data_IF_062692105603
#
_entry.id   IF_062692105603
#
_cell.length_a   1.000
_cell.length_b   1.000
_cell.length_c   1.000
_cell.angle_alpha   90.00
_cell.angle_beta   90.00
_cell.angle_gamma   90.00
#
_symmetry.space_group_name_H-M   'P 1'
#
loop_
_entity.id
_entity.type
_entity.pdbx_description
1 polymer ?
#
# COMPACT_ATOMS: atom_id res chain seq x y z
N UNK A 1 10.32 10.34 7.65
CA UNK A 1 10.16 10.18 5.86
C UNK A 1 11.40 11.13 5.14
N UNK A 2 11.86 12.29 5.37
CA UNK A 2 13.13 13.03 5.03
C UNK A 2 13.97 12.15 4.65
N UNK A 3 15.00 11.79 5.26
CA UNK A 3 16.15 11.05 5.59
C UNK A 3 15.68 9.51 4.82
N UNK A 4 15.07 8.81 5.77
CA UNK A 4 14.97 7.57 4.86
C UNK A 4 14.77 7.65 3.04
N UNK A 5 13.48 8.38 2.43
CA UNK A 5 14.17 8.87 1.37
C UNK A 5 15.29 9.46 0.92
N UNK A 6 15.85 9.95 1.29
CA UNK A 6 17.16 10.51 1.05
C UNK A 6 18.56 9.32 1.28
N UNK A 7 18.46 8.14 1.65
CA UNK A 7 19.25 7.07 1.92
C UNK A 7 18.45 6.34 0.90
N UNK A 8 17.16 5.94 0.39
CA UNK A 8 16.42 5.44 -0.42
C UNK A 8 16.78 5.91 -1.74
N UNK A 9 17.36 7.22 -2.23
CA UNK A 9 17.38 8.04 -3.72
C UNK A 9 16.60 8.47 -3.73
N UNK A 10 15.24 8.62 -3.26
CA UNK A 10 14.08 9.39 -3.42
C UNK A 10 13.41 10.32 -3.49
N UNK A 11 14.91 11.50 -2.99
CA UNK A 11 14.49 12.41 -2.69
C UNK A 11 14.12 13.81 -3.95
N UNK A 12 12.82 14.34 -3.86
CA UNK A 12 12.03 14.29 -5.25
C UNK A 12 11.82 13.74 -6.78
N UNK A 13 11.52 12.59 -6.05
CA UNK A 13 11.28 11.26 -7.07
C UNK A 13 9.74 10.75 -6.51
N UNK A 14 9.26 10.72 -7.67
CA UNK A 14 7.85 10.00 -7.53
C UNK A 14 7.84 8.17 -7.18
N UNK A 15 7.21 7.97 -6.37
CA UNK A 15 7.09 6.27 -5.69
C UNK A 15 5.80 5.93 -5.30
N UNK A 16 5.27 4.58 -5.61
CA UNK A 16 4.34 4.02 -4.95
C UNK A 16 4.48 3.08 -3.76
N UNK A 17 3.77 3.86 -2.76
CA UNK A 17 3.80 2.88 -1.56
C UNK A 17 3.27 2.18 -0.99
N UNK A 18 3.36 0.51 -1.07
CA UNK A 18 2.92 -0.62 -0.39
C UNK A 18 3.23 -1.06 0.83
N UNK A 19 1.84 -1.52 0.93
CA UNK A 19 1.94 -2.10 2.45
C UNK A 19 1.28 -3.98 2.58
N UNK A 20 2.28 -4.30 2.14
CA UNK A 20 1.92 -6.18 1.66
C UNK A 20 1.55 -6.85 2.97
N UNK A 21 1.18 -6.24 4.00
CA UNK A 21 0.91 -6.58 5.40
C UNK A 21 -0.13 -6.33 6.04
N UNK A 22 -0.33 -7.06 6.84
CA UNK A 22 -1.96 -6.53 7.60
C UNK A 22 -1.88 -8.04 8.58
N UNK A 23 -1.86 -7.29 9.93
CA UNK A 23 -1.64 -8.25 11.52
C UNK A 23 -3.20 -8.90 11.32
N UNK A 24 -3.25 -10.14 11.90
CA UNK A 24 -4.23 -10.77 12.48
C UNK A 24 -4.63 -11.43 11.57
N UNK A 25 -5.95 -12.88 11.67
CA UNK A 25 -6.81 -13.27 10.84
C UNK A 25 -8.57 -12.34 11.18
N UNK A 26 -9.52 -12.12 10.28
CA UNK A 26 -10.42 -12.02 10.12
C UNK A 26 -11.53 -12.88 9.79
N UNK A 27 -11.99 -13.90 10.78
CA UNK A 27 -12.66 -14.82 10.97
C UNK A 27 -12.08 -15.93 10.43
N UNK A 28 -10.96 -16.24 10.80
CA UNK A 28 -10.05 -17.15 10.92
C UNK A 28 -8.98 -17.18 8.86
N UNK A 29 -9.59 -15.70 8.28
CA UNK A 29 -9.05 -15.51 6.67
C UNK A 29 -7.98 -14.57 7.11
N UNK A 30 -6.86 -15.02 6.24
CA UNK A 30 -5.71 -14.12 5.76
C UNK A 30 -6.32 -12.67 5.43
N UNK A 31 -5.73 -11.40 5.96
CA UNK A 31 -5.98 -10.14 5.42
C UNK A 31 -5.31 -9.47 4.70
N UNK A 32 -4.13 -10.60 4.00
CA UNK A 32 -3.03 -9.99 2.98
C UNK A 32 -3.89 -10.50 1.75
N UNK A 33 -3.71 -9.06 0.79
CA UNK A 33 -4.29 -9.43 -0.55
C UNK A 33 -2.62 -10.75 -1.17
N UNK A 34 -2.94 -11.15 -1.54
CA UNK A 34 -1.94 -12.34 -2.46
C UNK A 34 -1.17 -11.68 -3.39
N UNK A 35 -1.76 -10.82 -4.37
CA UNK A 35 -1.21 -10.19 -5.59
C UNK A 35 0.16 -8.48 -5.90
N UNK A 36 0.51 -8.98 -4.45
CA UNK A 36 1.12 -7.60 -4.10
C UNK A 36 2.66 -7.75 -4.94
N UNK A 37 3.36 -8.60 -4.84
CA UNK A 37 4.55 -9.00 -6.14
C UNK A 37 4.11 -8.33 -7.50
N UNK A 38 3.01 -9.56 -8.00
CA UNK A 38 2.80 -9.34 -9.72
C UNK A 38 2.50 -7.93 -9.56
N UNK A 39 1.87 -7.34 -8.48
CA UNK A 39 0.98 -5.63 -9.01
C UNK A 39 2.26 -4.73 -8.91
N UNK A 40 3.56 -5.38 -7.79
CA UNK A 40 4.77 -4.51 -7.69
C UNK A 40 5.55 -4.83 -9.41
N UNK A 41 6.04 -6.26 -9.65
CA UNK A 41 6.69 -5.41 -11.27
C UNK A 41 5.90 -5.33 -11.99
N UNK A 42 4.51 -5.63 -12.32
CA UNK A 42 3.93 -4.57 -13.19
C UNK A 42 4.05 -3.12 -13.15
N UNK A 43 4.46 -2.61 -11.80
CA UNK A 43 4.27 -0.98 -11.80
C UNK A 43 5.42 -0.69 -12.30
N UNK A 44 6.80 -1.50 -11.86
CA UNK A 44 8.23 -1.68 -12.42
C UNK A 44 8.60 -1.62 -13.57
N UNK A 45 7.92 -2.56 -14.52
CA UNK A 45 7.88 -2.74 -15.68
C UNK A 45 7.46 -1.16 -15.96
N UNK A 46 6.64 -0.52 -15.51
CA UNK A 46 6.22 0.34 -16.66
C UNK A 46 6.64 1.87 -15.68
N UNK A 47 7.86 1.58 -15.24
CA UNK A 47 8.88 2.07 -14.67
C UNK A 47 8.57 3.22 -13.42
N UNK A 48 7.65 2.69 -12.87
CA UNK A 48 7.22 3.41 -11.78
C UNK A 48 8.19 3.03 -10.22
N UNK A 49 9.17 3.45 -9.25
CA UNK A 49 9.54 3.47 -7.96
C UNK A 49 8.23 2.34 -6.70
N UNK A 50 8.58 1.49 -6.56
CA UNK A 50 7.79 0.85 -5.85
C UNK A 50 8.65 0.45 -4.10
N UNK A 51 7.89 1.01 -3.27
CA UNK A 51 8.75 1.01 -2.00
C UNK A 51 7.68 0.36 -0.92
N UNK A 52 8.53 -0.22 -0.01
CA UNK A 52 7.83 -0.96 1.30
C UNK A 52 8.26 -0.03 2.43
N UNK A 53 7.53 0.53 3.57
CA UNK A 53 8.16 0.84 4.57
C UNK A 53 7.46 0.01 5.94
N UNK A 54 7.47 -0.99 6.19
CA UNK A 54 6.78 -1.90 7.19
C UNK A 54 7.44 -1.92 8.65
N UNK A 55 6.68 -1.80 9.75
CA UNK A 55 7.10 -1.82 11.13
C UNK A 55 8.55 -3.29 11.27
N UNK A 56 9.53 -2.86 12.39
CA UNK A 56 10.21 -4.30 12.44
C UNK A 56 9.92 -5.81 12.01
N UNK A 57 8.79 -5.62 12.99
CA UNK A 57 8.20 -6.83 13.51
C UNK A 57 7.55 -7.56 11.92
N UNK A 58 7.30 -6.77 11.43
CA UNK A 58 6.38 -7.50 9.48
C UNK A 58 7.51 -7.13 8.46
N UNK A 59 8.79 -6.93 8.66
CA UNK A 59 9.58 -6.75 7.81
C UNK A 59 9.98 -7.97 6.61
N UNK A 60 10.19 -9.18 7.62
CA UNK A 60 10.39 -10.28 6.65
C UNK A 60 9.02 -10.81 6.26
N UNK A 61 7.81 -10.83 6.56
CA UNK A 61 6.09 -11.25 5.93
C UNK A 61 6.02 -10.07 4.64
N UNK A 62 6.55 -8.48 4.51
CA UNK A 62 6.82 -7.60 3.58
C UNK A 62 7.38 -8.20 2.78
N UNK A 63 9.05 -8.62 2.69
CA UNK A 63 9.14 -9.02 2.25
C UNK A 63 8.95 -10.40 1.39
N UNK A 64 8.57 -11.55 2.16
CA UNK A 64 7.99 -12.39 1.09
C UNK A 64 6.83 -12.07 0.22
N UNK A 65 6.01 -11.15 0.62
CA UNK A 65 4.66 -10.89 -0.29
C UNK A 65 5.23 -9.96 -1.08
N UNK A 66 6.03 -9.17 -1.27
CA UNK A 66 6.73 -8.35 -2.38
C UNK A 66 8.45 -7.86 -2.70
N UNK A 67 9.12 -9.38 -2.76
CA UNK A 67 10.64 -9.54 -2.57
C UNK A 67 11.27 -8.37 -4.17
N UNK A 68 10.50 -7.88 -4.96
CA UNK A 68 11.40 -7.30 -5.61
C UNK A 68 11.06 -5.53 -5.57
N UNK A 69 9.82 -5.01 -4.26
CA UNK A 69 9.49 -3.85 -3.85
C UNK A 69 10.90 -3.48 -2.97
N UNK A 70 11.72 -2.15 -3.26
CA UNK A 70 12.64 -1.80 -2.54
C UNK A 70 11.99 -1.76 -0.98
N UNK A 71 12.91 -2.03 0.00
CA UNK A 71 12.55 -1.77 1.59
C UNK A 71 13.06 -0.85 2.21
N UNK A 72 12.20 -0.11 2.42
CA UNK A 72 12.93 1.25 3.71
C UNK A 72 13.01 1.44 4.48
N UNK A 73 13.96 1.68 5.73
CA UNK A 73 13.82 1.61 6.86
C UNK A 73 12.41 1.88 7.82
N UNK A 74 12.17 1.52 8.50
CA UNK A 74 11.08 1.45 9.58
C UNK A 74 11.11 2.71 10.45
N UNK A 75 9.75 3.52 9.84
CA UNK A 75 9.49 4.65 10.51
C UNK A 75 8.50 5.19 11.76
N UNK A 76 8.65 6.19 12.37
CA UNK A 76 7.64 6.04 13.58
C UNK A 76 6.58 6.84 13.02
N UNK A 77 5.25 6.87 13.74
CA UNK A 77 4.05 6.50 12.85
C UNK A 77 3.79 8.27 12.38
N UNK A 78 4.20 9.28 13.14
CA UNK A 78 4.70 10.84 12.49
C UNK A 78 5.32 10.68 10.91
N UNK A 79 6.33 10.16 11.22
CA UNK A 79 7.37 10.01 9.82
C UNK A 79 6.35 9.02 8.32
N UNK A 80 5.60 8.07 9.01
CA UNK A 80 5.07 7.43 8.47
C UNK A 80 3.80 8.14 7.58
N UNK A 81 3.15 8.73 7.91
CA UNK A 81 2.12 9.43 7.45
C UNK A 81 2.89 10.43 6.65
N UNK A 82 4.18 11.30 6.80
CA UNK A 82 4.33 12.01 6.08
C UNK A 82 5.00 11.51 5.11
N UNK A 83 5.33 9.74 4.81
CA UNK A 83 5.60 9.41 3.84
C UNK A 83 4.51 8.63 3.22
N UNK A 84 3.27 8.39 3.70
CA UNK A 84 2.13 8.33 2.72
C UNK A 84 1.68 9.19 2.21
N UNK A 85 1.59 10.17 2.83
CA UNK A 85 1.39 11.95 1.99
C UNK A 85 2.12 12.18 0.76
N UNK A 86 3.79 12.24 0.68
CA UNK A 86 4.06 11.83 -0.01
C UNK A 86 4.33 10.81 -1.26
N UNK A 87 3.92 9.89 -0.81
CA UNK A 87 3.65 8.67 -1.96
C UNK A 87 2.44 9.67 -2.97
N UNK A 88 2.95 8.89 -4.64
CA UNK A 88 2.43 9.59 -5.24
C UNK A 88 1.01 8.38 -5.34
N UNK A 89 1.36 6.99 -4.99
CA UNK A 89 -0.25 6.28 -4.68
C UNK A 89 0.20 5.48 -3.67
N UNK A 90 -0.67 5.32 -2.71
CA UNK A 90 -0.45 4.37 -1.39
C UNK A 90 -1.88 3.30 -1.98
N UNK A 91 -0.86 1.85 -1.57
CA UNK A 91 -1.51 0.86 -2.11
C UNK A 91 -1.25 -0.15 -1.27
N UNK A 92 -2.70 -0.80 -0.11
CA UNK A 92 -2.58 -1.43 0.53
C UNK A 92 -3.67 -2.16 1.17
N UNK A 93 -3.94 -3.45 1.98
CA UNK A 93 -5.13 -3.63 2.73
C UNK A 93 -5.52 -3.05 3.48
N UNK A 94 -7.23 -3.34 3.77
CA UNK A 94 -7.85 -2.76 4.86
C UNK A 94 -6.91 -2.83 6.18
N UNK A 95 -6.22 -1.82 6.25
CA UNK A 95 -4.95 -2.10 7.53
C UNK A 95 -5.02 -0.79 8.16
N UNK A 96 -4.16 -0.85 9.17
CA UNK A 96 -3.48 0.62 9.92
C UNK A 96 -3.09 1.29 8.91
N UNK A 97 -2.55 0.99 7.61
CA UNK A 97 -2.12 1.65 6.99
C UNK A 97 -2.87 2.43 6.15
N UNK A 98 -4.27 1.65 5.57
CA UNK A 98 -4.98 2.00 5.02
C UNK A 98 -5.38 3.50 5.50
N UNK A 99 -5.52 3.77 6.53
CA UNK A 99 -6.80 4.45 8.08
C UNK A 99 -5.15 5.54 8.21
N UNK A 100 -4.05 5.54 8.39
CA UNK A 100 -3.19 6.22 8.64
C UNK A 100 -2.62 7.30 6.77
N UNK A 101 -2.70 6.56 6.12
CA UNK A 101 -2.84 7.11 4.25
C UNK A 101 -3.90 8.11 4.38
N UNK A 102 -4.98 7.83 5.02
CA UNK A 102 -5.95 8.99 4.61
C UNK A 102 -6.02 10.02 5.77
N UNK A 103 -5.79 9.71 6.86
CA UNK A 103 -5.77 10.78 7.98
C UNK A 103 -4.66 11.59 7.33
N UNK A 104 -3.71 11.74 6.85
CA UNK A 104 -2.54 12.10 5.82
C UNK A 104 -2.93 12.68 4.43
N UNK A 105 -4.45 12.46 4.09
CA UNK A 105 -4.82 13.65 2.46
C UNK A 105 -4.08 12.51 1.55
N UNK A 106 -3.43 10.88 2.10
CA UNK A 106 -2.60 10.53 0.75
C UNK A 106 -3.68 10.14 -0.45
N UNK A 107 -3.57 9.93 -1.42
CA UNK A 107 -4.10 9.20 -2.71
C UNK A 107 -3.69 8.03 -2.57
N UNK A 108 -5.07 6.84 -2.36
CA UNK A 108 -4.78 5.90 -1.60
C UNK A 108 -5.93 4.87 -2.65
N UNK A 109 -5.11 3.49 -2.74
CA UNK A 109 -5.87 2.25 -3.46
C UNK A 109 -6.17 1.62 -2.00
N UNK A 110 -7.36 1.20 -1.56
CA UNK A 110 -7.28 0.40 -0.67
C UNK A 110 -7.98 -0.90 -0.99
N UNK A 111 -7.11 -2.06 -1.08
CA UNK A 111 -7.88 -3.88 -1.31
C UNK A 111 -8.34 -4.16 0.14
N UNK A 112 -10.19 -5.25 -0.48
CA UNK A 112 -10.76 -5.74 0.57
C UNK A 112 -11.04 -7.24 0.13
N UNK A 113 -11.09 -8.36 0.94
CA UNK A 113 -10.99 -9.08 0.44
C UNK A 113 -12.39 -10.38 1.73
N UNK A 114 -11.78 -9.72 2.93
CA UNK A 114 -12.63 -10.66 4.42
C UNK A 114 -12.70 -9.39 4.93
N UNK A 115 -13.11 -8.31 4.92
CA UNK A 115 -13.90 -6.87 5.63
C UNK A 115 -14.69 -6.15 4.58
N UNK A 116 -15.46 -5.33 5.64
CA UNK A 116 -16.28 -4.67 4.47
C UNK A 116 -16.13 -3.17 4.35
N UNK A 117 -15.93 -2.63 3.24
CA UNK A 117 -15.39 -1.57 2.65
C UNK A 117 -16.33 -0.54 3.28
N UNK A 118 -17.80 -0.65 3.69
CA UNK A 118 -18.50 0.16 4.24
C UNK A 118 -18.43 0.11 5.17
N UNK A 119 -18.22 -0.44 6.48
CA UNK A 119 -17.96 -0.43 7.62
C UNK A 119 -16.35 -0.14 8.43
N UNK A 120 -15.62 -0.84 7.72
CA UNK A 120 -14.22 -0.53 7.63
C UNK A 120 -13.41 0.08 6.91
N UNK A 121 -13.62 1.14 5.70
CA UNK A 121 -13.20 1.59 4.82
C UNK A 121 -12.56 3.16 5.56
N UNK A 122 -11.60 3.11 4.99
CA UNK A 122 -10.79 4.81 5.36
C UNK A 122 -11.95 5.62 5.31
N UNK A 123 -11.61 6.93 5.68
CA UNK A 123 -12.88 8.11 5.65
C UNK A 123 -11.39 8.83 5.20
N UNK A 124 -11.48 8.88 3.55
CA UNK A 124 -10.87 9.75 3.31
C UNK A 124 -11.72 10.45 1.54
N UNK A 125 -12.00 11.13 0.50
CA UNK A 125 -12.60 11.21 -0.54
C UNK A 125 -11.07 11.03 -1.45
N UNK A 126 -10.09 10.65 -0.81
CA UNK A 126 -8.82 10.39 -1.66
C UNK A 126 -8.58 8.89 -1.99
N UNK A 127 -9.52 8.04 -1.14
CA UNK A 127 -9.46 6.67 -0.93
C UNK A 127 -9.73 6.26 -1.76
N UNK A 128 -9.82 5.07 -3.19
CA UNK A 128 -10.17 4.07 -3.59
C UNK A 128 -10.36 2.96 -3.20
N UNK A 129 -11.78 2.46 -2.90
CA UNK A 129 -11.44 0.77 -2.35
C UNK A 129 -12.21 -0.23 -3.29
N UNK A 130 -11.45 -1.38 -3.62
CA UNK A 130 -11.31 -2.16 -4.48
C UNK A 130 -11.94 -3.58 -3.90
N UNK A 131 -12.57 -4.52 -4.38
CA UNK A 131 -12.52 -5.81 -3.10
C UNK A 131 -14.03 -5.89 -2.58
N UNK A 132 -14.58 -6.90 -1.97
CA UNK A 132 -15.53 -7.05 -0.69
C UNK A 132 -15.04 -8.22 0.03
N UNK A 133 -15.95 -8.17 0.92
CA UNK A 133 -15.84 -9.26 2.26
C UNK A 133 -15.64 -10.47 2.02
N UNK A 134 -16.14 -11.10 0.55
CA UNK A 134 -16.60 -12.40 0.54
C UNK A 134 -15.13 -13.05 -0.79
N UNK A 135 -14.86 -11.54 -1.53
CA UNK A 135 -13.41 -11.86 -2.18
C UNK A 135 -12.51 -11.01 -2.52
N UNK A 136 -11.20 -11.32 -2.35
CA UNK A 136 -10.24 -10.30 -2.40
C UNK A 136 -10.68 -10.36 -4.46
N UNK A 137 -10.30 -8.91 -5.07
CA UNK A 137 -9.88 -8.42 -5.97
C UNK A 137 -8.95 -9.17 -7.44
N UNK A 138 -8.99 -9.18 -8.46
CA UNK A 138 -8.10 -9.78 -9.37
C UNK A 138 -7.20 -8.99 -9.48
N UNK A 139 -6.06 -9.57 -9.91
CA UNK A 139 -4.59 -9.00 -9.90
C UNK A 139 -5.12 -8.04 -11.23
N UNK A 140 -5.86 -8.24 -12.16
CA UNK A 140 -6.05 -7.33 -13.72
C UNK A 140 -6.63 -5.99 -12.53
N UNK A 141 -8.00 -6.10 -12.00
CA UNK A 141 -8.54 -5.10 -11.63
C UNK A 141 -7.59 -4.19 -10.82
N UNK A 142 -6.69 -4.79 -9.88
CA UNK A 142 -5.91 -3.69 -8.81
C UNK A 142 -4.88 -3.26 -10.07
N UNK A 143 -4.02 -3.76 -10.43
CA UNK A 143 -3.50 -2.93 -11.44
C UNK A 143 -4.12 -2.16 -12.33
N UNK A 144 -5.63 -2.31 -13.21
CA UNK A 144 -6.22 -1.30 -14.18
C UNK A 144 -5.93 0.24 -12.77
N UNK A 145 -6.64 0.09 -11.91
CA UNK A 145 -7.29 0.78 -10.85
C UNK A 145 -5.82 1.67 -10.18
N UNK A 146 -4.86 0.50 -10.11
CA UNK A 146 -3.48 1.48 -9.79
C UNK A 146 -3.42 2.44 -11.19
N UNK A 147 -3.30 2.02 -12.27
CA UNK A 147 -2.88 2.88 -13.23
C UNK A 147 -3.67 3.81 -13.51
N UNK A 148 -4.95 3.84 -13.57
CA UNK A 148 -5.79 4.85 -13.60
C UNK A 148 -5.60 6.24 -12.65
N UNK A 149 -5.10 5.93 -11.19
CA UNK A 149 -4.76 6.26 -10.34
C UNK A 149 -3.74 7.22 -10.71
N UNK A 150 -2.51 6.44 -10.98
CA UNK A 150 -0.83 6.76 -11.09
C UNK A 150 -1.44 8.01 -12.46
N UNK A 151 -2.13 8.00 -13.28
CA UNK A 151 -2.16 8.82 -14.78
C UNK A 151 -2.87 9.56 -14.38
N UNK A 152 -3.88 9.86 -13.77
CA UNK A 152 -4.69 11.20 -13.17
C UNK A 152 -3.69 11.77 -12.41
N UNK A 153 -2.68 11.90 -12.24
CA UNK A 153 -1.76 12.92 -11.57
C UNK A 153 -1.09 14.18 -12.42
#
# INVERSE_FOLDING_TARGET
>A
AAEALAQAGLVGQPFVLIAPTATGLHKGRIKVWPGFDTLTRALQARGHTVVMCPPPAETDEARRNAPTAQLLPPLGLGAFAALTARATLVICNDSGVSHVAAAASARQLTLFGVTQPQRTGPWSPRAVCVGTDQAWPSQEEVTQQAQRLLDGT
#
